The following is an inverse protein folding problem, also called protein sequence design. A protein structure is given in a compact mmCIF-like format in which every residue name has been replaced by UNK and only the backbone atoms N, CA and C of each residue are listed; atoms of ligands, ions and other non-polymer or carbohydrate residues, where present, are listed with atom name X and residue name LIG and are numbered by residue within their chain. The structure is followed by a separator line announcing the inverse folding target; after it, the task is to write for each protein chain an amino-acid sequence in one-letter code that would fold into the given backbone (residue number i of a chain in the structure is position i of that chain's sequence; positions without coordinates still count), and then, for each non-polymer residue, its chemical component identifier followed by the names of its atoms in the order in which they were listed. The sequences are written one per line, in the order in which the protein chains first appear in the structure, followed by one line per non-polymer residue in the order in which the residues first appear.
data_IF_818686510045
#
_entry.id   IF_818686510045
#
_cell.length_a   1.000
_cell.length_b   1.000
_cell.length_c   1.000
_cell.angle_alpha   90.00
_cell.angle_beta   90.00
_cell.angle_gamma   90.00
#
_symmetry.space_group_name_H-M   'P 1'
#
loop_
_entity.id
_entity.type
_entity.pdbx_description
1 polymer ?
#
# COMPACT_ATOMS: atom_id res chain seq x y z
N UNK A 1 32.28 1.42 -10.22
CA UNK A 1 31.09 1.57 -10.58
C UNK A 1 30.49 0.73 -9.37
N UNK A 2 29.32 1.70 -9.12
CA UNK A 2 28.13 0.66 -8.36
C UNK A 2 27.57 0.48 -7.01
N UNK A 3 28.14 1.58 -6.30
CA UNK A 3 27.35 1.78 -4.79
C UNK A 3 26.28 2.77 -4.74
N UNK A 4 27.20 3.88 -5.74
CA UNK A 4 26.02 5.18 -5.91
C UNK A 4 24.85 5.03 -7.09
N UNK A 5 25.12 4.46 -7.91
CA UNK A 5 24.46 4.12 -9.09
C UNK A 5 23.42 2.90 -8.41
N UNK A 6 23.98 2.05 -7.55
CA UNK A 6 22.76 1.06 -6.78
C UNK A 6 21.43 1.93 -6.02
N UNK A 7 22.35 2.76 -4.99
CA UNK A 7 21.47 3.71 -4.19
C UNK A 7 20.60 4.70 -5.00
N UNK A 8 21.10 5.31 -6.04
CA UNK A 8 20.30 6.00 -7.03
C UNK A 8 19.16 5.44 -7.94
N UNK A 9 19.40 4.05 -8.48
CA UNK A 9 18.92 3.08 -9.37
C UNK A 9 17.40 2.03 -8.96
N UNK A 10 17.82 2.10 -7.30
CA UNK A 10 16.81 1.72 -6.64
C UNK A 10 15.40 2.48 -6.10
N UNK A 11 15.56 3.41 -5.68
CA UNK A 11 14.29 4.71 -5.77
C UNK A 11 13.81 4.89 -6.79
N UNK A 12 14.74 5.02 -8.09
CA UNK A 12 13.88 5.59 -9.05
C UNK A 12 13.06 4.29 -9.49
N UNK A 13 13.34 2.90 -9.81
CA UNK A 13 12.96 1.85 -9.55
C UNK A 13 11.66 1.74 -8.77
N UNK A 14 12.40 2.31 -7.33
CA UNK A 14 10.69 2.38 -6.49
C UNK A 14 9.61 2.94 -7.34
N UNK A 15 10.24 4.40 -7.12
CA UNK A 15 9.17 5.61 -7.69
C UNK A 15 8.44 5.01 -8.76
N UNK A 16 9.07 3.65 -9.93
CA UNK A 16 8.19 3.61 -11.42
C UNK A 16 7.46 2.56 -10.67
N UNK A 17 7.71 1.45 -9.69
CA UNK A 17 6.68 0.63 -9.23
C UNK A 17 5.58 1.32 -8.30
N UNK A 18 5.90 1.96 -7.84
CA UNK A 18 4.62 2.47 -6.94
C UNK A 18 3.93 3.42 -7.95
N UNK A 19 4.57 4.19 -9.02
CA UNK A 19 3.46 5.16 -10.03
C UNK A 19 3.31 4.26 -10.94
N UNK A 20 3.41 2.98 -10.91
CA UNK A 20 2.53 1.92 -11.61
C UNK A 20 1.67 1.13 -10.73
N UNK A 21 1.83 0.87 -9.69
CA UNK A 21 0.83 0.68 -8.48
C UNK A 21 -0.40 1.32 -8.10
N UNK A 22 -0.26 2.71 -8.26
CA UNK A 22 -0.92 3.63 -7.83
C UNK A 22 -1.98 4.03 -8.97
N UNK A 23 -1.38 4.10 -10.22
CA UNK A 23 -2.43 4.45 -11.23
C UNK A 23 -2.62 5.84 -11.32
N UNK A 24 -1.55 7.19 -11.02
CA UNK A 24 -1.76 7.64 -11.21
C UNK A 24 -1.73 8.11 -12.55
N UNK A 25 -2.73 9.54 -12.55
CA UNK A 25 -2.91 10.04 -13.84
C UNK A 25 -1.61 10.64 -14.71
N UNK A 26 -0.78 10.99 -13.84
CA UNK A 26 0.44 12.17 -14.36
C UNK A 26 1.77 10.86 -14.91
N UNK A 27 1.71 9.24 -15.01
CA UNK A 27 2.42 8.46 -14.90
C UNK A 27 2.83 8.11 -16.45
N UNK A 28 4.32 8.54 -17.08
CA UNK A 28 4.53 8.49 -18.26
C UNK A 28 4.25 6.84 -18.67
N UNK A 29 4.20 5.84 -18.20
CA UNK A 29 3.81 4.45 -18.84
C UNK A 29 2.30 4.19 -18.63
N UNK A 30 1.19 4.70 -18.88
CA UNK A 30 0.15 4.47 -19.04
C UNK A 30 -0.82 3.40 -19.72
N UNK A 31 -0.53 1.73 -19.31
CA UNK A 31 -1.62 1.30 -20.42
C UNK A 31 -3.04 1.84 -20.64
N UNK A 32 -3.54 1.33 -21.76
CA UNK A 32 -4.97 1.72 -21.93
C UNK A 32 -5.91 0.84 -20.87
N UNK A 33 -5.75 1.36 -19.72
CA UNK A 33 -6.66 0.72 -18.60
C UNK A 33 -8.36 1.20 -18.46
N UNK A 34 -8.99 0.73 -18.04
CA UNK A 34 -10.00 1.64 -17.80
C UNK A 34 -10.36 2.14 -16.48
N UNK A 35 -10.88 3.74 -16.76
CA UNK A 35 -10.81 4.35 -15.44
C UNK A 35 -11.15 3.68 -14.01
N UNK A 36 -12.47 2.41 -14.37
CA UNK A 36 -12.95 1.54 -13.14
C UNK A 36 -11.66 0.83 -12.58
N UNK A 37 -10.48 0.39 -13.18
CA UNK A 37 -9.55 -0.53 -12.53
C UNK A 37 -8.56 0.49 -11.77
N UNK A 38 -7.90 1.61 -12.41
CA UNK A 38 -6.88 2.51 -11.64
C UNK A 38 -7.85 3.14 -10.72
N UNK A 39 -9.20 3.33 -10.48
CA UNK A 39 -10.06 3.55 -8.87
C UNK A 39 -9.90 2.22 -8.26
N UNK A 40 -10.13 1.09 -8.54
CA UNK A 40 -9.67 0.09 -7.79
C UNK A 40 -8.55 0.40 -7.44
N UNK A 41 -7.46 0.54 -8.05
CA UNK A 41 -6.17 -0.22 -7.45
C UNK A 41 -5.50 0.93 -6.50
N UNK A 42 -6.29 2.52 -6.67
CA UNK A 42 -5.86 3.65 -6.03
C UNK A 42 -6.51 3.11 -4.62
N UNK A 43 -7.54 2.65 -4.07
CA UNK A 43 -8.40 2.38 -3.20
C UNK A 43 -7.80 1.31 -2.54
N UNK A 44 -7.54 0.05 -2.99
CA UNK A 44 -6.77 -1.29 -2.97
C UNK A 44 -5.40 -0.41 -1.99
N UNK A 45 -4.19 0.47 -2.90
CA UNK A 45 -3.50 1.21 -1.74
C UNK A 45 -3.56 1.69 -0.85
N UNK A 46 -4.76 2.74 -0.72
CA UNK A 46 -5.09 3.20 0.52
C UNK A 46 -5.55 2.35 1.54
N UNK A 47 -6.02 1.46 1.55
CA UNK A 47 -6.99 0.38 2.35
C UNK A 47 -5.41 -0.59 2.82
N UNK A 48 -4.68 -0.64 2.44
CA UNK A 48 -3.22 -1.23 2.40
C UNK A 48 -2.58 -0.49 3.43
N UNK A 49 -2.17 0.70 3.02
CA UNK A 49 -1.74 1.51 3.71
C UNK A 49 -2.10 2.16 5.01
N UNK A 50 -3.68 1.74 5.27
CA UNK A 50 -4.38 2.00 6.55
C UNK A 50 -4.16 0.80 7.62
N UNK A 51 -4.23 0.01 6.47
CA UNK A 51 -4.02 -1.65 7.36
C UNK A 51 -2.64 -1.44 8.05
N UNK A 52 -1.85 -1.01 7.40
CA UNK A 52 -0.38 -0.94 8.09
C UNK A 52 -0.19 0.05 9.34
N UNK A 53 -0.68 1.16 8.98
CA UNK A 53 -0.37 2.32 10.05
C UNK A 53 -2.08 1.95 11.14
N UNK A 54 -2.30 1.28 11.25
CA UNK A 54 -3.35 0.21 11.93
C UNK A 54 -2.19 -0.90 12.91
N UNK A 55 -1.37 -1.46 12.64
CA UNK A 55 -0.93 -2.57 12.72
C UNK A 55 0.47 -2.08 13.73
N UNK A 56 1.11 -0.73 13.16
CA UNK A 56 2.30 -0.17 13.56
C UNK A 56 1.47 0.98 15.24
N UNK A 57 -0.01 1.17 15.46
CA UNK A 57 -0.17 2.33 15.81
C UNK A 57 -1.33 1.27 17.22
N UNK A 58 -1.25 -0.12 16.92
CA UNK A 58 -1.49 -1.06 17.57
C UNK A 58 -0.19 -1.92 18.62
N UNK A 59 1.09 -2.16 18.20
CA UNK A 59 2.59 -2.53 18.25
C UNK A 59 2.42 -1.14 19.12
N UNK A 60 2.15 0.06 18.87
CA UNK A 60 2.92 1.14 19.97
C UNK A 60 2.18 1.55 20.94
N UNK A 61 1.08 1.24 20.91
CA UNK A 61 0.13 1.27 21.85
C UNK A 61 0.37 0.08 23.22
N UNK A 62 0.60 -0.87 22.63
CA UNK A 62 1.26 -2.56 23.14
C UNK A 62 2.06 -2.16 24.21
N UNK A 63 3.20 -1.53 23.21
CA UNK A 63 4.55 -0.98 24.10
C UNK A 63 4.43 0.04 25.17
N UNK A 64 3.69 0.98 24.92
CA UNK A 64 3.13 2.34 25.65
C UNK A 64 2.46 1.67 27.00
N UNK A 65 1.48 0.41 26.85
CA UNK A 65 0.40 -0.15 28.06
C UNK A 65 1.68 -1.28 28.78
N UNK A 66 2.70 -1.38 28.06
CA UNK A 66 3.18 -2.63 28.52
C UNK A 66 2.89 -4.03 28.39
N UNK A 67 1.75 -4.41 27.46
CA UNK A 67 0.83 -5.71 27.60
C UNK A 67 1.97 -6.83 26.25
N UNK A 68 3.12 -6.40 26.75
CA UNK A 68 4.11 -7.59 26.42
C UNK A 68 4.03 -8.77 27.14
N UNK A 69 3.78 -10.08 26.33
CA UNK A 69 4.18 -10.87 26.55
C UNK A 69 5.23 -11.64 27.24
N UNK A 70 5.51 -12.07 28.66
CA UNK A 70 6.62 -12.29 29.08
C UNK A 70 7.56 -13.57 28.49
N UNK A 71 6.63 -14.25 27.72
CA UNK A 71 7.11 -15.45 26.85
C UNK A 71 7.79 -14.94 25.85
N UNK A 72 7.52 -13.75 25.30
CA UNK A 72 8.21 -13.03 24.27
C UNK A 72 9.40 -12.24 24.60
N UNK A 73 9.59 -12.09 25.73
CA UNK A 73 10.78 -10.75 26.49
C UNK A 73 11.84 -11.65 25.71
N UNK A 74 12.75 -11.08 25.19
CA UNK A 74 13.77 -11.34 24.68
C UNK A 74 13.76 -11.58 22.87
N UNK A 75 12.67 -11.96 22.26
CA UNK A 75 12.80 -12.29 20.75
C UNK A 75 13.10 -10.52 20.17
N UNK A 76 13.68 -10.28 20.12
CA UNK A 76 14.12 -9.20 19.06
C UNK A 76 14.18 -9.40 17.73
N UNK A 77 13.12 -8.54 16.63
CA UNK A 77 12.99 -9.17 15.71
C UNK A 77 13.92 -8.31 14.54
N UNK A 78 14.82 -8.93 14.25
CA UNK A 78 16.13 -7.75 13.49
C UNK A 78 15.34 -7.04 12.17
N UNK A 79 14.28 -7.18 11.73
CA UNK A 79 14.01 -6.22 10.38
C UNK A 79 12.75 -5.92 10.77
N UNK A 80 12.20 -5.16 12.00
CA UNK A 80 10.67 -5.50 11.82
C UNK A 80 9.98 -4.83 10.57
N UNK A 81 10.94 -3.62 10.14
CA UNK A 81 10.32 -3.19 8.80
C UNK A 81 10.02 -3.96 7.61
N UNK A 82 10.61 -5.30 7.75
CA UNK A 82 10.46 -6.44 6.67
C UNK A 82 8.69 -6.55 6.94
N UNK A 83 8.56 -7.19 8.16
CA UNK A 83 7.32 -7.38 8.56
C UNK A 83 5.97 -6.78 7.76
N UNK A 84 6.22 -5.01 8.10
CA UNK A 84 5.52 -4.15 7.73
C UNK A 84 5.43 -3.96 6.42
N UNK A 85 6.41 -4.43 5.48
CA UNK A 85 6.42 -4.58 3.89
C UNK A 85 5.68 -5.91 3.48
N UNK A 86 5.55 -7.02 3.84
CA UNK A 86 4.97 -8.03 4.02
C UNK A 86 3.33 -7.92 3.97
N UNK A 87 2.65 -7.01 5.18
CA UNK A 87 1.89 -7.05 5.19
C UNK A 87 1.10 -6.07 4.05
N UNK A 88 1.68 -4.96 4.07
CA UNK A 88 1.24 -3.92 2.52
C UNK A 88 1.11 -4.71 1.58
N UNK A 89 2.15 -5.49 1.15
CA UNK A 89 1.91 -6.52 -0.32
C UNK A 89 0.89 -7.13 -0.09
N UNK A 90 0.74 -7.82 1.18
CA UNK A 90 -0.40 -8.82 1.13
C UNK A 90 -2.07 -8.38 0.96
N UNK A 91 -2.13 -6.94 2.09
CA UNK A 91 -2.96 -6.33 2.13
C UNK A 91 -3.90 -5.85 0.75
N UNK A 92 -2.63 -5.39 -0.09
CA UNK A 92 -3.06 -4.86 -1.27
C UNK A 92 -3.44 -5.59 -2.47
N UNK A 93 -3.00 -7.05 -2.27
CA UNK A 93 -3.54 -7.98 -3.19
C UNK A 93 -4.77 -8.40 -2.44
N UNK A 94 -4.97 -8.55 -1.74
CA UNK A 94 -6.65 -8.97 -1.01
C UNK A 94 -7.75 -7.67 -0.99
N UNK A 95 -7.15 -6.57 -0.75
CA UNK A 95 -8.25 -5.49 -1.16
C UNK A 95 -8.44 -4.80 -2.60
N UNK A 96 -7.41 -5.39 -2.93
CA UNK A 96 -7.23 -5.52 -4.98
C UNK A 96 -8.36 -6.52 -5.15
N UNK A 97 -8.25 -7.77 -5.14
CA UNK A 97 -8.98 -8.63 -5.42
C UNK A 97 -11.06 -8.22 -4.63
N UNK A 98 -10.82 -7.55 -3.51
CA UNK A 98 -11.99 -7.46 -3.34
C UNK A 98 -12.88 -6.22 -3.61
N UNK A 99 -11.55 -5.09 -4.15
CA UNK A 99 -12.33 -4.19 -4.54
C UNK A 99 -12.80 -4.45 -5.89
N UNK A 100 -11.78 -5.71 -6.98
CA UNK A 100 -12.45 -5.81 -8.61
C UNK A 100 -13.80 -6.30 -8.36
N UNK A 101 -14.08 -7.75 -7.30
CA UNK A 101 -15.05 -7.85 -7.55
C UNK A 101 -16.57 -7.10 -6.93
N UNK A 102 -15.70 -6.35 -5.81
CA UNK A 102 -17.33 -5.69 -5.49
C UNK A 102 -17.93 -4.20 -5.94
N UNK A 103 -16.63 -3.56 -7.02
CA UNK A 103 -16.78 -2.34 -7.40
C UNK A 103 -17.29 -2.21 -8.97
N UNK A 104 -18.97 -1.78 -8.79
CA UNK A 104 -19.53 -2.11 -9.67
C UNK A 104 -20.09 -0.73 -10.76
N UNK A 105 -19.87 -0.85 -12.05
CA UNK A 105 -19.65 0.45 -12.64
C UNK A 105 -20.28 1.68 -12.68
N UNK A 106 -21.99 1.52 -11.66
CA UNK A 106 -22.54 2.46 -11.59
C UNK A 106 -21.90 3.27 -10.02
N UNK A 107 -21.02 2.61 -9.01
CA UNK A 107 -20.82 3.11 -7.92
C UNK A 107 -19.74 4.32 -8.40
N UNK A 108 -18.67 3.70 -9.31
CA UNK A 108 -17.09 4.71 -10.02
C UNK A 108 -17.87 6.32 -10.14
N UNK A 109 -19.01 6.19 -11.08
CA UNK A 109 -19.67 7.32 -11.85
C UNK A 109 -20.23 8.13 -11.08
N UNK A 110 -20.41 7.88 -9.48
CA UNK A 110 -21.00 8.71 -8.71
C UNK A 110 -19.85 9.73 -7.85
N UNK A 111 -18.65 9.06 -7.75
CA UNK A 111 -17.69 9.79 -7.01
C UNK A 111 -17.15 10.59 -8.56
N UNK A 112 -17.11 10.48 -9.18
CA UNK A 112 -16.51 11.41 -10.61
C UNK A 112 -17.30 12.40 -10.38
N UNK A 113 -18.73 12.75 -10.61
CA UNK A 113 -19.34 13.49 -10.93
C UNK A 113 -19.61 14.58 -9.57
N UNK A 114 -18.90 14.06 -8.53
CA UNK A 114 -18.77 14.78 -7.16
C UNK A 114 -17.30 15.49 -7.20
N UNK A 115 -16.62 14.83 -7.57
CA UNK A 115 -15.11 15.20 -8.15
C UNK A 115 -14.66 16.76 -8.72
N UNK A 116 -16.17 16.54 -10.06
CA UNK A 116 -15.87 17.23 -11.03
C UNK A 116 -16.97 18.91 -10.79
N UNK A 117 -17.06 18.90 -9.56
CA UNK A 117 -18.34 19.74 -8.90
C UNK A 117 -17.22 21.03 -8.11
#
# INVERSE_FOLDING_TARGET
MSLFLTYIAVPIIWLVVVGWLSGSEGFIFKPKENARKEWIKQKAVIQSWATVILFMLTNFLFDIFHVGDPRLEGFTTQYPELFYLVILFLSYFIFYFINDRKVKPSEYRYVNIEEER
#
